data_IF_055685148401
#
_entry.id   IF_055685148401
#
_cell.length_a   1.000
_cell.length_b   1.000
_cell.length_c   1.000
_cell.angle_alpha   90.00
_cell.angle_beta   90.00
_cell.angle_gamma   90.00
#
_symmetry.space_group_name_H-M   'P 1'
#
loop_
_entity.id
_entity.type
_entity.pdbx_description
1 polymer ?
#
# COMPACT_ATOMS: atom_id res chain seq x y z
N UNK A 1 49.48 -46.44 33.63
CA UNK A 1 50.27 -45.13 34.21
C UNK A 1 50.33 -44.17 32.84
N UNK A 2 49.65 -43.02 32.77
CA UNK A 2 50.07 -41.94 32.87
C UNK A 2 48.57 -40.80 32.41
N UNK A 3 48.87 -39.69 33.04
CA UNK A 3 47.41 -38.85 33.93
C UNK A 3 47.25 -37.91 32.72
N UNK A 4 46.34 -37.33 32.74
CA UNK A 4 45.38 -35.78 32.50
C UNK A 4 45.26 -34.94 31.22
N UNK A 5 45.57 -34.77 30.39
CA UNK A 5 43.82 -33.39 30.85
C UNK A 5 43.00 -32.83 30.18
N UNK A 6 41.48 -32.59 30.71
CA UNK A 6 40.70 -32.42 30.46
C UNK A 6 40.60 -30.64 29.87
N UNK A 7 40.52 -30.26 28.87
CA UNK A 7 39.92 -29.12 28.32
C UNK A 7 38.44 -28.90 28.33
N UNK A 8 37.88 -28.64 29.32
CA UNK A 8 36.26 -28.14 28.71
C UNK A 8 36.73 -26.58 28.09
N UNK A 9 36.95 -26.57 26.55
CA UNK A 9 36.45 -25.63 26.05
C UNK A 9 34.73 -25.32 26.18
N UNK A 10 34.19 -24.44 27.07
CA UNK A 10 33.40 -23.61 27.28
C UNK A 10 33.12 -23.00 25.85
N UNK A 11 32.16 -22.74 25.30
CA UNK A 11 32.10 -22.25 23.94
C UNK A 11 31.07 -21.26 24.37
N UNK A 12 31.00 -19.98 25.04
CA UNK A 12 30.09 -19.07 25.54
C UNK A 12 29.40 -18.74 24.25
N UNK A 13 28.31 -19.31 23.09
CA UNK A 13 27.66 -19.14 22.39
C UNK A 13 27.02 -17.96 23.19
N UNK A 14 27.31 -16.52 22.74
CA UNK A 14 26.59 -15.02 23.41
C UNK A 14 25.52 -15.84 22.28
N UNK A 15 24.32 -15.71 22.30
CA UNK A 15 23.14 -15.65 22.09
C UNK A 15 23.20 -14.34 21.90
N UNK A 16 23.66 -13.22 20.85
CA UNK A 16 22.75 -11.84 20.50
C UNK A 16 20.99 -12.08 20.75
N UNK A 17 20.40 -12.50 21.59
CA UNK A 17 19.30 -12.18 21.72
C UNK A 17 19.21 -10.62 21.39
N UNK A 18 18.97 -10.05 19.73
CA UNK A 18 18.60 -8.74 19.74
C UNK A 18 17.23 -8.64 20.79
N UNK A 19 17.52 -7.34 21.88
CA UNK A 19 16.39 -6.97 22.08
C UNK A 19 15.68 -6.85 21.28
N UNK A 20 14.08 -7.50 21.66
CA UNK A 20 13.25 -7.34 21.73
C UNK A 20 12.56 -5.99 22.15
N UNK A 21 12.65 -4.78 21.35
CA UNK A 21 12.16 -3.70 22.01
C UNK A 21 10.65 -3.89 22.45
N UNK A 22 10.61 -3.79 23.65
CA UNK A 22 9.33 -3.83 24.46
C UNK A 22 8.57 -2.64 24.49
N UNK A 23 9.48 -1.99 24.32
CA UNK A 23 8.37 -0.45 24.50
C UNK A 23 8.30 0.18 22.57
N UNK A 24 7.94 -0.81 21.69
CA UNK A 24 7.43 -0.50 20.56
C UNK A 24 6.28 0.30 20.99
N UNK A 25 6.26 1.71 20.16
CA UNK A 25 5.33 2.24 20.67
C UNK A 25 3.94 2.39 19.62
N UNK A 26 2.70 2.24 19.69
CA UNK A 26 2.01 1.57 19.15
C UNK A 26 2.13 2.29 17.51
N UNK A 27 1.96 1.60 16.91
CA UNK A 27 2.49 2.18 15.26
C UNK A 27 0.88 2.55 14.74
N UNK A 28 0.44 3.76 14.02
CA UNK A 28 -0.39 4.53 13.82
C UNK A 28 -0.91 4.07 12.22
N UNK A 29 -1.41 2.59 12.41
CA UNK A 29 -2.33 2.67 11.03
C UNK A 29 -3.35 3.77 10.25
N UNK A 30 -2.76 4.02 9.11
CA UNK A 30 -3.84 4.75 8.16
C UNK A 30 -4.12 3.79 7.24
N UNK A 31 -6.04 4.09 6.86
CA UNK A 31 -6.19 3.58 5.64
C UNK A 31 -5.84 4.88 4.94
N UNK A 32 -5.60 4.38 3.27
CA UNK A 32 -5.41 5.08 2.71
C UNK A 32 -6.11 5.13 1.30
N UNK A 33 -7.14 3.81 1.67
CA UNK A 33 -8.55 3.57 0.38
C UNK A 33 -9.78 3.71 0.62
N UNK A 34 -10.07 4.18 -0.93
CA UNK A 34 -11.31 4.38 -1.00
C UNK A 34 -12.44 2.94 -0.72
N UNK A 35 -13.53 3.74 -0.52
CA UNK A 35 -15.01 2.32 -0.46
C UNK A 35 -14.52 1.78 -2.13
N UNK A 36 -15.19 0.23 -1.78
CA UNK A 36 -15.48 0.10 -3.64
C UNK A 36 -17.11 0.08 -3.65
N UNK A 37 -17.48 0.43 -4.24
CA UNK A 37 -19.52 0.52 -4.47
C UNK A 37 -19.54 0.98 -5.74
N UNK A 38 -20.89 1.47 -6.37
CA UNK A 38 -21.75 1.63 -7.14
C UNK A 38 -20.93 3.19 -7.63
N UNK A 39 -20.29 4.11 -7.17
CA UNK A 39 -20.28 5.49 -7.31
C UNK A 39 -18.20 5.16 -7.19
N UNK A 40 -17.77 4.03 -7.11
CA UNK A 40 -16.47 4.16 -7.16
C UNK A 40 -16.21 4.44 -8.61
N UNK A 41 -14.95 5.58 -9.17
CA UNK A 41 -14.79 5.55 -9.90
C UNK A 41 -13.75 4.59 -11.21
N UNK A 42 -13.96 4.82 -12.52
CA UNK A 42 -13.35 3.63 -12.97
C UNK A 42 -12.71 4.71 -14.63
N UNK A 43 -12.17 3.92 -15.41
CA UNK A 43 -11.99 4.04 -16.78
C UNK A 43 -13.34 4.85 -17.31
N UNK A 44 -13.57 5.45 -18.00
CA UNK A 44 -15.51 5.99 -18.21
C UNK A 44 -15.60 4.97 -19.19
N UNK A 45 -15.12 3.88 -19.80
CA UNK A 45 -15.41 2.71 -20.74
C UNK A 45 -15.68 1.86 -20.12
N UNK A 46 -15.36 1.48 -18.74
CA UNK A 46 -15.78 0.11 -17.89
C UNK A 46 -17.00 0.42 -17.36
N UNK A 47 -17.34 -1.34 -16.96
CA UNK A 47 -18.86 -1.73 -16.35
C UNK A 47 -19.11 -1.02 -15.23
N UNK A 48 -17.90 -0.98 -14.16
CA UNK A 48 -17.57 -0.61 -12.90
C UNK A 48 -17.64 -1.57 -12.11
N UNK A 49 -18.21 -1.36 -10.83
CA UNK A 49 -18.46 -1.95 -9.58
C UNK A 49 -19.47 -2.53 -10.08
N UNK A 50 -20.01 -3.75 -9.40
CA UNK A 50 -21.23 -4.57 -9.23
C UNK A 50 -21.39 -5.77 -8.26
N UNK A 51 -21.92 -4.86 -7.25
CA UNK A 51 -22.53 -6.17 -6.37
C UNK A 51 -23.57 -6.55 -6.30
N UNK A 52 -23.51 -8.08 -6.37
CA UNK A 52 -24.83 -8.87 -6.37
C UNK A 52 -24.99 -9.19 -4.89
N UNK A 53 -26.15 -9.00 -3.95
CA UNK A 53 -26.51 -9.77 -2.62
C UNK A 53 -27.03 -11.25 -2.92
N UNK A 54 -26.05 -12.24 -2.55
CA UNK A 54 -26.59 -13.94 -2.97
C UNK A 54 -27.02 -14.24 -1.47
N UNK A 55 -27.48 -13.84 -0.02
CA UNK A 55 -28.24 -14.15 0.85
C UNK A 55 -27.82 -12.90 2.08
N UNK A 56 -29.10 -12.70 2.76
CA UNK A 56 -28.50 -12.12 3.96
C UNK A 56 -29.54 -12.19 5.12
N UNK A 57 -29.68 -12.80 6.13
CA UNK A 57 -30.19 -13.72 6.70
C UNK A 57 -30.40 -14.54 7.94
N UNK A 58 -31.22 -15.25 8.23
CA UNK A 58 -30.73 -16.76 9.43
C UNK A 58 -31.43 -17.70 8.32
N UNK A 59 -30.10 -18.62 8.40
CA UNK A 59 -30.17 -19.70 7.44
C UNK A 59 -31.13 -21.09 8.50
N UNK A 60 -31.07 -21.83 7.41
CA UNK A 60 -32.32 -23.28 8.19
C UNK A 60 -31.57 -23.79 9.19
N UNK A 61 -30.15 -23.57 9.37
CA UNK A 61 -29.61 -24.47 10.41
C UNK A 61 -28.92 -23.23 11.93
N UNK A 62 -29.64 -22.05 11.46
CA UNK A 62 -30.20 -21.38 12.80
C UNK A 62 -29.51 -20.21 12.99
N UNK A 63 -28.01 -20.07 11.88
CA UNK A 63 -27.23 -18.97 12.25
C UNK A 63 -27.03 -17.95 11.33
N UNK A 64 -27.24 -16.99 11.37
CA UNK A 64 -27.28 -15.72 10.26
C UNK A 64 -25.90 -16.15 9.43
N UNK A 65 -26.03 -15.59 8.12
CA UNK A 65 -25.22 -15.89 6.78
C UNK A 65 -25.23 -14.56 5.77
N UNK A 66 -24.70 -13.81 5.38
CA UNK A 66 -24.11 -12.51 4.60
C UNK A 66 -23.34 -12.91 3.96
N UNK A 67 -23.52 -12.94 2.40
CA UNK A 67 -22.92 -12.96 0.91
C UNK A 67 -23.02 -12.17 -0.09
N UNK A 68 -22.20 -12.05 -0.39
CA UNK A 68 -22.50 -11.15 -1.93
C UNK A 68 -21.24 -11.47 -3.01
N UNK A 69 -22.04 -11.57 -4.42
CA UNK A 69 -20.75 -11.82 -5.27
C UNK A 69 -20.49 -10.33 -5.72
N UNK A 70 -19.15 -10.00 -6.10
CA UNK A 70 -18.78 -9.00 -7.02
C UNK A 70 -17.93 -8.91 -8.65
N UNK A 71 -18.09 -8.26 -8.73
CA UNK A 71 -17.46 -8.24 -10.09
C UNK A 71 -16.74 -6.60 -10.24
N UNK A 72 -15.41 -5.96 -10.84
CA UNK A 72 -15.39 -4.87 -11.20
C UNK A 72 -13.77 -5.42 -11.88
N UNK A 73 -13.35 -4.10 -12.90
CA UNK A 73 -11.89 -4.33 -13.83
C UNK A 73 -11.28 -3.77 -12.81
N UNK A 74 -9.78 -4.03 -13.06
CA UNK A 74 -8.63 -3.98 -12.67
C UNK A 74 -8.22 -2.72 -11.85
N UNK A 75 -9.01 -1.72 -12.63
CA UNK A 75 -8.31 -0.73 -12.84
C UNK A 75 -9.32 1.02 -12.16
N UNK A 76 -9.59 0.67 -11.23
CA UNK A 76 -10.39 1.70 -10.39
C UNK A 76 -10.43 1.99 -9.16
N UNK A 77 -11.04 2.88 -8.08
CA UNK A 77 -10.61 3.19 -7.27
C UNK A 77 -8.93 2.81 -6.62
N UNK A 78 -9.18 2.54 -4.87
CA UNK A 78 -7.54 2.28 -4.89
C UNK A 78 -7.05 0.99 -5.41
N UNK A 79 -6.40 0.56 -6.27
CA UNK A 79 -5.53 0.00 -7.39
C UNK A 79 -4.11 -0.36 -7.25
N UNK A 80 -3.43 -1.27 -7.61
CA UNK A 80 -2.71 -1.09 -8.08
C UNK A 80 -2.00 -1.46 -9.57
N UNK A 81 -1.08 -0.95 -10.20
CA UNK A 81 -0.50 -1.02 -11.41
C UNK A 81 0.56 -2.12 -11.84
N UNK A 82 0.39 -3.59 -12.15
CA UNK A 82 1.57 -4.26 -12.35
C UNK A 82 2.37 -4.01 -13.85
N UNK A 83 3.09 -3.95 -13.88
CA UNK A 83 4.49 -3.50 -14.73
C UNK A 83 3.85 -4.52 -16.14
N UNK A 84 2.56 -5.74 -16.02
CA UNK A 84 2.30 -5.95 -17.28
C UNK A 84 1.30 -4.97 -18.15
N UNK A 85 0.60 -3.96 -17.09
CA UNK A 85 0.14 -2.86 -17.76
C UNK A 85 0.32 -2.37 -19.29
N UNK A 86 1.81 -2.25 -19.01
CA UNK A 86 1.89 -1.17 -20.01
C UNK A 86 3.30 -1.97 -20.51
N UNK A 87 3.70 -2.83 -20.28
CA UNK A 87 5.11 -3.74 -20.58
C UNK A 87 4.35 -5.08 -20.84
N UNK A 88 4.61 -5.73 -22.18
CA UNK A 88 4.50 -7.00 -23.31
C UNK A 88 5.34 -8.12 -22.11
N UNK A 89 5.89 -7.86 -21.64
CA UNK A 89 7.05 -8.85 -20.91
C UNK A 89 6.51 -8.58 -19.78
N UNK A 90 6.19 -7.74 -18.64
CA UNK A 90 6.34 -7.33 -17.53
C UNK A 90 5.49 -8.29 -16.76
N UNK A 91 6.16 -8.16 -15.34
CA UNK A 91 5.34 -8.83 -14.66
C UNK A 91 3.60 -8.78 -13.92
N UNK A 92 2.98 -9.77 -14.11
CA UNK A 92 1.69 -9.84 -13.67
C UNK A 92 1.86 -9.43 -12.11
N UNK A 93 0.31 -9.23 -11.49
CA UNK A 93 0.18 -8.88 -10.25
C UNK A 93 0.67 -10.14 -9.10
N UNK A 94 0.16 -11.27 -9.39
CA UNK A 94 0.52 -12.12 -8.78
C UNK A 94 1.83 -12.72 -9.07
N UNK A 95 2.64 -11.84 -9.70
CA UNK A 95 4.16 -12.56 -9.94
C UNK A 95 5.33 -11.11 -9.26
N UNK A 96 4.26 -9.94 -8.37
CA UNK A 96 5.09 -9.53 -8.02
C UNK A 96 5.79 -9.96 -6.69
N UNK A 97 7.38 -9.58 -6.29
CA UNK A 97 7.56 -10.27 -5.27
C UNK A 97 6.73 -9.44 -3.98
N UNK A 98 6.62 -10.03 -2.67
CA UNK A 98 5.91 -9.46 -1.18
C UNK A 98 6.92 -8.26 -1.07
N UNK A 99 8.11 -8.15 -0.94
CA UNK A 99 9.37 -7.21 -0.59
C UNK A 99 9.35 -5.85 -1.79
N UNK A 100 8.34 -6.07 -2.65
CA UNK A 100 7.52 -4.86 -3.68
C UNK A 100 6.70 -4.38 -3.14
N UNK A 101 5.93 -4.79 -2.31
CA UNK A 101 4.58 -4.46 -2.02
C UNK A 101 4.39 -3.69 -0.56
N UNK A 102 5.52 -3.84 0.21
CA UNK A 102 5.86 -2.89 1.65
C UNK A 102 7.36 -2.37 1.21
N UNK A 103 7.10 -1.03 2.04
CA UNK A 103 8.62 -0.64 2.09
C UNK A 103 8.60 0.78 2.70
N UNK A 104 9.45 1.36 3.08
CA UNK A 104 9.25 3.23 3.56
C UNK A 104 8.98 3.63 2.13
N UNK A 105 8.22 4.79 3.08
CA UNK A 105 7.53 5.66 1.84
C UNK A 105 7.88 7.16 2.29
N UNK A 106 7.99 7.85 2.15
CA UNK A 106 7.97 9.38 1.53
C UNK A 106 6.64 10.45 1.00
N UNK A 107 6.31 10.88 1.30
CA UNK A 107 5.11 12.28 1.39
C UNK A 107 5.42 13.63 0.57
N UNK A 108 5.39 13.36 -0.61
CA UNK A 108 5.74 14.76 -1.62
C UNK A 108 4.25 15.41 -1.69
N UNK A 109 4.81 16.45 -0.78
CA UNK A 109 3.19 17.47 -0.48
C UNK A 109 3.50 18.61 -1.74
N UNK A 110 2.22 18.59 -2.98
CA UNK A 110 2.42 19.59 -3.91
C UNK A 110 0.64 19.90 -3.74
N UNK A 111 -0.09 19.74 -3.34
CA UNK A 111 -1.73 20.02 -3.18
C UNK A 111 -1.55 21.76 -2.90
N UNK A 112 -1.03 22.45 -2.31
CA UNK A 112 -1.08 23.82 -2.62
C UNK A 112 -0.80 24.35 -3.82
N UNK A 113 0.03 23.77 -4.70
CA UNK A 113 0.00 23.85 -6.23
C UNK A 113 -0.72 23.37 -6.96
N UNK A 114 -1.51 21.95 -6.70
CA UNK A 114 -2.51 21.58 -7.32
C UNK A 114 -3.67 22.46 -7.51
N UNK A 115 -3.85 22.95 -5.78
CA UNK A 115 -5.01 24.03 -5.60
C UNK A 115 -5.25 25.55 -6.24
N UNK A 116 -3.71 25.97 -6.98
CA UNK A 116 -4.04 27.15 -7.67
C UNK A 116 -4.00 26.47 -9.30
N UNK A 117 -3.35 25.06 -9.42
CA UNK A 117 -3.45 24.86 -11.07
C UNK A 117 -3.61 23.34 -10.91
N UNK A 118 -5.11 23.18 -11.66
CA UNK A 118 -5.21 22.03 -11.92
C UNK A 118 -4.61 21.10 -12.74
N UNK A 119 -4.13 21.73 -13.26
CA UNK A 119 -2.97 20.93 -14.17
C UNK A 119 -1.49 20.69 -14.28
N UNK A 120 -1.55 21.66 -12.92
CA UNK A 120 -0.10 21.52 -11.99
C UNK A 120 0.95 19.85 -12.36
N UNK A 121 1.97 19.98 -12.99
CA UNK A 121 2.84 19.00 -13.57
C UNK A 121 3.59 18.71 -12.54
N UNK A 122 3.92 17.62 -11.62
CA UNK A 122 5.19 17.39 -10.46
C UNK A 122 6.37 17.29 -11.22
N UNK A 123 7.03 18.23 -10.92
CA UNK A 123 8.98 17.92 -11.44
C UNK A 123 9.60 17.62 -10.31
N UNK A 124 10.92 17.70 -10.79
CA UNK A 124 12.22 17.32 -10.64
C UNK A 124 12.42 18.17 -9.31
N UNK A 125 11.55 19.27 -9.78
CA UNK A 125 12.16 20.57 -8.98
C UNK A 125 11.15 20.11 -7.38
N UNK A 126 9.96 19.52 -7.45
CA UNK A 126 9.28 19.42 -5.97
C UNK A 126 10.09 18.29 -5.18
N UNK A 127 11.23 17.26 -5.83
CA UNK A 127 11.20 15.94 -5.71
C UNK A 127 12.70 16.64 -4.73
N UNK A 128 13.34 17.56 -5.37
CA UNK A 128 15.04 18.48 -4.77
C UNK A 128 14.60 19.15 -3.65
N UNK A 129 13.31 20.22 -3.62
CA UNK A 129 12.80 20.94 -2.75
C UNK A 129 12.29 20.19 -1.62
N UNK A 130 11.68 19.12 -1.34
CA UNK A 130 11.67 18.14 -0.60
C UNK A 130 13.22 17.16 0.00
N UNK A 131 14.19 16.73 -0.30
CA UNK A 131 15.26 16.61 -0.02
C UNK A 131 15.92 17.45 0.07
N UNK A 132 16.07 18.96 -0.47
CA UNK A 132 16.44 19.95 0.53
C UNK A 132 16.28 20.45 1.83
N UNK A 133 15.10 19.84 2.42
CA UNK A 133 14.01 19.95 3.59
C UNK A 133 14.68 18.71 4.36
N UNK A 134 14.47 17.28 3.87
CA UNK A 134 14.55 16.40 4.95
C UNK A 134 15.66 15.17 4.24
N UNK A 135 16.29 15.67 3.62
CA UNK A 135 17.58 14.55 3.69
C UNK A 135 17.17 13.74 2.02
N UNK A 136 18.10 13.13 1.34
CA UNK A 136 17.79 11.96 0.18
C UNK A 136 16.95 11.29 0.04
N UNK A 137 16.15 11.41 -0.88
CA UNK A 137 15.05 10.14 -0.80
C UNK A 137 15.75 8.75 -0.68
N UNK A 138 15.66 7.70 0.42
CA UNK A 138 16.03 6.55 0.11
C UNK A 138 16.22 5.55 -0.43
N UNK A 139 16.76 4.62 -1.13
CA UNK A 139 16.45 3.62 -1.97
C UNK A 139 15.58 2.82 -2.06
N UNK A 140 14.73 2.77 -2.94
CA UNK A 140 13.41 1.77 -2.55
C UNK A 140 12.42 1.91 -1.86
N UNK A 141 12.23 3.27 -1.51
CA UNK A 141 11.11 4.16 -0.84
C UNK A 141 10.19 4.34 -2.45
N UNK A 142 8.86 4.30 -1.66
CA UNK A 142 7.15 4.53 -1.92
C UNK A 142 7.62 6.06 -2.16
N UNK A 143 7.39 6.65 -3.38
CA UNK A 143 7.05 8.34 -3.30
C UNK A 143 5.47 8.65 -3.53
N UNK A 144 5.09 8.67 -2.23
CA UNK A 144 3.61 9.53 -1.95
C UNK A 144 3.12 10.88 -2.84
N UNK A 145 2.63 11.13 -3.84
CA UNK A 145 2.27 12.37 -3.93
C UNK A 145 1.12 12.94 -3.56
N UNK A 146 0.97 13.46 -2.70
CA UNK A 146 0.01 14.43 -1.74
C UNK A 146 -0.57 15.84 -2.65
N UNK A 147 -1.53 15.59 -3.52
CA UNK A 147 -2.40 16.51 -4.51
C UNK A 147 -3.48 17.49 -4.06
N UNK A 148 -4.03 16.78 -2.80
CA UNK A 148 -5.51 16.95 -1.80
C UNK A 148 -6.42 16.48 -3.04
N UNK A 149 -6.49 15.81 -4.00
CA UNK A 149 -7.60 15.77 -5.24
C UNK A 149 -8.36 14.69 -4.53
N UNK A 150 -8.00 14.10 -3.55
CA UNK A 150 -8.93 12.88 -2.52
C UNK A 150 -10.16 13.68 -1.86
N UNK A 151 -10.10 14.89 -1.87
CA UNK A 151 -11.02 15.49 -1.50
C UNK A 151 -12.51 15.33 -2.14
N UNK A 152 -12.48 15.43 -3.29
CA UNK A 152 -13.42 15.34 -4.32
C UNK A 152 -13.63 13.99 -4.49
N UNK A 153 -13.56 12.96 -4.09
CA UNK A 153 -14.66 12.01 -4.08
C UNK A 153 -15.22 11.80 -3.39
N UNK A 154 -16.53 10.59 -4.16
CA UNK A 154 -16.63 9.99 -5.40
C UNK A 154 -17.10 11.00 -6.56
N UNK A 155 -17.38 12.52 -6.69
CA UNK A 155 -17.35 13.05 -7.74
C UNK A 155 -16.93 13.27 -8.89
N UNK A 156 -17.03 12.11 -9.70
CA UNK A 156 -16.16 11.99 -11.10
C UNK A 156 -15.88 13.06 -11.76
N UNK A 157 -16.57 14.23 -11.53
CA UNK A 157 -16.31 15.59 -12.91
C UNK A 157 -14.96 16.55 -11.74
N UNK A 158 -15.56 15.91 -10.44
CA UNK A 158 -14.60 17.07 -9.60
C UNK A 158 -13.22 16.21 -9.61
N UNK A 159 -13.39 15.04 -9.23
CA UNK A 159 -12.17 14.41 -8.85
C UNK A 159 -10.65 14.00 -10.43
N UNK A 160 -11.75 14.04 -11.36
CA UNK A 160 -11.17 14.54 -12.80
C UNK A 160 -10.61 15.58 -13.58
#
# INVERSE_FOLDING_TARGET
MTRWRCCLLTALVLNLLGTMDLDAKPQKIVDLTHTLDAETIYWPTETGFVLEQEFAGTTEKGYFYAANKFSSPEHGGTHLDAPRHFSENGLTVDQIPLSKLQGPAVLVDVSAACAADRDYEVRVADLKAWEARHGAIPDESIVLLRTGFGKFWPDRRAYL
#
